data_IF_526701251527
#
_entry.id   IF_526701251527
#
_cell.length_a   1.000
_cell.length_b   1.000
_cell.length_c   1.000
_cell.angle_alpha   90.00
_cell.angle_beta   90.00
_cell.angle_gamma   90.00
#
_symmetry.space_group_name_H-M   'P 1'
#
loop_
_entity.id
_entity.type
_entity.pdbx_description
1 polymer ?
#
# COMPACT_ATOMS: atom_id res chain seq x y z
N UNK A 1 36.64 35.36 5.87
CA UNK A 1 35.25 34.19 6.35
C UNK A 1 34.96 33.66 5.46
N UNK A 2 34.50 32.26 4.96
CA UNK A 2 34.28 32.47 3.74
C UNK A 2 33.10 31.83 4.12
N UNK A 3 31.60 32.09 3.20
CA UNK A 3 30.61 31.74 3.33
C UNK A 3 29.88 30.37 3.15
N UNK A 4 29.78 29.40 3.99
CA UNK A 4 28.76 28.38 3.44
C UNK A 4 27.69 28.38 2.72
N UNK A 5 27.54 28.24 1.34
CA UNK A 5 26.50 27.39 0.78
C UNK A 5 26.10 26.27 1.40
N UNK A 6 25.06 26.38 2.30
CA UNK A 6 24.23 24.82 2.42
C UNK A 6 23.24 24.27 0.85
N UNK A 7 23.35 23.47 0.39
CA UNK A 7 22.93 23.06 -0.81
C UNK A 7 21.40 22.70 -0.44
N UNK A 8 20.61 23.27 -1.30
CA UNK A 8 19.50 23.01 -0.83
C UNK A 8 19.00 21.63 -1.79
N UNK A 9 18.64 20.25 -1.01
CA UNK A 9 19.06 19.29 -1.96
C UNK A 9 16.61 19.29 -1.84
N UNK A 10 16.28 19.19 -2.26
CA UNK A 10 14.94 18.70 -2.56
C UNK A 10 14.95 17.42 -3.01
N UNK A 11 14.10 17.18 -2.22
CA UNK A 11 13.35 15.50 -2.14
C UNK A 11 12.06 16.16 -1.91
N UNK A 12 11.42 15.80 -3.30
CA UNK A 12 9.69 15.81 -3.20
C UNK A 12 9.28 14.61 -2.08
N UNK A 13 9.26 14.97 -0.93
CA UNK A 13 7.73 14.51 0.05
C UNK A 13 6.65 14.53 -0.45
N UNK A 14 6.07 14.02 -1.71
CA UNK A 14 4.70 13.76 -2.08
C UNK A 14 3.98 13.51 -1.23
N UNK A 15 3.18 13.86 -0.12
CA UNK A 15 2.42 13.29 0.99
C UNK A 15 1.81 12.25 0.23
N UNK A 16 2.65 11.57 0.98
CA UNK A 16 2.24 9.63 1.08
C UNK A 16 1.73 9.96 2.37
N UNK A 17 -0.04 9.96 2.79
CA UNK A 17 -0.66 10.19 4.12
C UNK A 17 -0.30 9.15 4.72
N UNK A 18 -0.46 9.32 5.77
CA UNK A 18 0.04 8.44 7.11
C UNK A 18 -0.04 7.36 6.96
N UNK A 19 -0.57 6.63 6.34
CA UNK A 19 -0.59 5.10 5.83
C UNK A 19 0.37 4.85 5.10
N UNK A 20 1.00 5.39 4.67
CA UNK A 20 2.74 4.99 4.12
C UNK A 20 1.99 4.26 2.32
N UNK A 21 0.42 4.44 1.99
CA UNK A 21 0.19 4.02 0.33
C UNK A 21 0.11 4.69 -0.44
N UNK A 22 0.65 4.07 -1.18
CA UNK A 22 1.05 4.82 -2.88
C UNK A 22 0.03 5.58 -3.52
N UNK A 23 -0.37 6.58 -3.74
CA UNK A 23 -1.57 7.03 -3.98
C UNK A 23 -2.29 6.45 -5.11
N UNK A 24 -1.35 5.56 -5.94
CA UNK A 24 -2.37 4.67 -7.33
C UNK A 24 -3.00 3.19 -6.67
N UNK A 25 -2.54 3.52 -5.52
CA UNK A 25 -3.02 2.20 -4.92
C UNK A 25 -4.46 2.25 -3.81
N UNK A 26 -4.07 3.53 -3.42
CA UNK A 26 -5.45 4.14 -2.96
C UNK A 26 -6.78 3.78 -3.11
N UNK A 27 -7.44 3.27 -2.89
CA UNK A 27 -8.78 2.83 -3.08
C UNK A 27 -8.96 2.37 -4.70
N UNK A 28 -7.79 1.48 -5.10
CA UNK A 28 -8.00 0.54 -6.13
C UNK A 28 -8.84 -0.95 -5.92
N UNK A 29 -9.06 -1.15 -6.67
CA UNK A 29 -9.90 -2.53 -6.91
C UNK A 29 -9.57 -3.60 -7.30
N UNK A 30 -9.61 -4.96 -6.72
CA UNK A 30 -9.00 -5.87 -6.90
C UNK A 30 -9.91 -7.43 -7.03
N UNK A 31 -9.48 -7.92 -7.77
CA UNK A 31 -10.38 -9.77 -7.58
C UNK A 31 -9.28 -10.25 -7.42
N UNK A 32 -9.90 -11.07 -6.63
CA UNK A 32 -9.14 -12.91 -6.74
C UNK A 32 -9.53 -13.51 -7.69
N UNK A 33 -8.56 -14.46 -8.27
CA UNK A 33 -8.88 -15.09 -9.51
C UNK A 33 -9.68 -16.18 -9.13
N UNK A 34 -9.36 -16.53 -8.10
CA UNK A 34 -10.26 -18.20 -7.73
C UNK A 34 -11.80 -18.59 -7.36
N UNK A 35 -11.89 -17.23 -6.23
CA UNK A 35 -13.18 -17.15 -5.51
C UNK A 35 -14.05 -15.62 -6.61
N UNK A 36 -13.19 -15.15 -7.26
CA UNK A 36 -13.94 -13.77 -8.20
C UNK A 36 -14.19 -12.52 -6.85
N UNK A 37 -13.99 -12.93 -5.43
CA UNK A 37 -14.20 -12.00 -4.51
C UNK A 37 -13.94 -10.45 -5.05
N UNK A 38 -14.40 -9.51 -4.77
CA UNK A 38 -13.48 -8.10 -5.40
C UNK A 38 -13.73 -7.24 -3.83
N UNK A 39 -12.20 -6.43 -3.81
CA UNK A 39 -11.75 -6.02 -2.53
C UNK A 39 -11.40 -4.45 -3.03
N UNK A 40 -11.25 -3.52 -2.00
CA UNK A 40 -10.82 -2.42 -2.24
C UNK A 40 -9.51 -2.17 -1.23
N UNK A 41 -8.34 -1.47 -1.63
CA UNK A 41 -7.26 -1.23 -0.86
C UNK A 41 -7.77 0.22 -0.45
N UNK A 42 -7.48 -0.01 1.26
CA UNK A 42 -7.86 1.22 2.29
C UNK A 42 -6.28 1.25 2.96
N UNK A 43 -5.33 0.55 3.07
CA UNK A 43 -4.32 1.48 3.69
C UNK A 43 -3.63 0.45 3.20
N UNK A 44 -1.78 0.66 4.11
CA UNK A 44 -0.95 -0.45 4.88
C UNK A 44 -0.57 -0.62 5.95
N UNK A 45 -0.19 -1.75 6.12
CA UNK A 45 0.53 -2.56 7.92
C UNK A 45 1.67 -2.90 7.64
N UNK A 46 2.12 -3.38 8.43
CA UNK A 46 3.20 -3.99 8.82
C UNK A 46 2.97 -5.56 9.88
N UNK A 47 2.90 -6.14 9.45
CA UNK A 47 2.47 -7.72 10.08
C UNK A 47 3.79 -7.89 11.28
N UNK A 48 3.24 -7.79 12.69
CA UNK A 48 3.76 -7.83 13.90
C UNK A 48 5.18 -8.57 13.96
N UNK A 49 3.81 -10.18 13.66
CA UNK A 49 4.64 -11.45 14.05
C UNK A 49 5.93 -11.76 13.33
N UNK A 50 5.89 -11.21 11.61
CA UNK A 50 7.26 -11.72 10.68
C UNK A 50 7.34 -9.99 10.19
N UNK A 51 6.93 -9.29 10.72
CA UNK A 51 7.31 -7.86 10.43
C UNK A 51 7.62 -7.66 8.48
N UNK A 52 6.53 -8.22 8.14
CA UNK A 52 6.46 -8.38 6.82
C UNK A 52 5.27 -6.93 6.20
N UNK A 53 5.94 -6.01 5.07
CA UNK A 53 4.85 -5.41 5.11
C UNK A 53 2.89 -5.75 4.07
N UNK A 54 2.16 -5.28 3.95
CA UNK A 54 1.15 -5.86 4.11
C UNK A 54 0.39 -5.01 3.29
N UNK A 55 -1.17 -5.39 2.48
CA UNK A 55 -2.04 -4.17 2.49
C UNK A 55 -3.12 -4.69 3.18
N UNK A 56 -4.02 -3.93 3.79
CA UNK A 56 -5.33 -3.38 4.33
C UNK A 56 -5.97 -3.69 3.54
N UNK A 57 -6.90 -3.75 3.19
CA UNK A 57 -8.07 -4.48 2.20
C UNK A 57 -10.02 -4.52 2.39
N UNK A 58 -10.62 -4.04 2.40
CA UNK A 58 -12.13 -4.68 2.28
C UNK A 58 -12.60 -5.27 1.25
N UNK A 59 -13.61 -6.50 1.61
CA UNK A 59 -14.49 -7.10 0.98
C UNK A 59 -15.66 -6.59 0.79
N UNK A 60 -16.65 -6.42 -0.31
CA UNK A 60 -18.03 -6.05 -0.47
C UNK A 60 -18.83 -6.70 0.55
N UNK A 61 -18.14 -7.56 1.65
CA UNK A 61 -18.78 -7.59 2.75
C UNK A 61 -18.69 -7.12 3.80
N UNK A 62 -17.58 -5.92 3.67
CA UNK A 62 -17.31 -5.07 4.88
C UNK A 62 -15.93 -5.91 5.33
N UNK A 63 -15.84 -7.03 5.00
CA UNK A 63 -14.73 -7.51 5.97
C UNK A 63 -13.34 -7.47 5.81
N UNK A 64 -12.44 -6.99 6.69
CA UNK A 64 -11.35 -6.22 6.60
C UNK A 64 -10.12 -7.48 7.06
N UNK A 65 -9.01 -7.58 5.57
CA UNK A 65 -8.01 -8.35 5.88
C UNK A 65 -6.73 -7.51 5.41
N UNK A 66 -5.85 -8.50 6.65
CA UNK A 66 -4.03 -7.76 6.41
C UNK A 66 -3.75 -9.20 5.51
N UNK A 67 -2.89 -8.65 4.00
CA UNK A 67 -2.59 -9.71 3.59
C UNK A 67 -0.92 -9.13 3.62
N UNK A 68 0.14 -9.87 3.37
CA UNK A 68 1.51 -9.61 2.83
C UNK A 68 1.95 -9.06 1.66
N UNK A 69 2.43 -7.89 1.46
CA UNK A 69 1.96 -7.44 0.07
C UNK A 69 3.27 -8.44 -1.29
N UNK A 70 3.98 -9.40 -0.61
CA UNK A 70 4.06 -10.19 -1.96
C UNK A 70 3.32 -11.81 -2.12
N UNK A 71 2.49 -12.06 -1.14
CA UNK A 71 1.47 -12.66 -1.25
C UNK A 71 0.38 -12.25 -2.54
N UNK A 72 0.25 -10.82 -1.86
CA UNK A 72 -0.75 -10.14 -2.86
C UNK A 72 -0.87 -9.96 -4.16
N UNK A 73 0.33 -9.60 -4.67
CA UNK A 73 0.40 -9.42 -5.55
C UNK A 73 1.51 -10.70 -6.64
N UNK A 74 1.40 -11.41 -5.85
CA UNK A 74 1.86 -12.54 -6.54
C UNK A 74 1.06 -13.56 -8.13
N UNK A 75 -0.19 -12.68 -8.47
CA UNK A 75 -0.34 -12.91 -9.24
C UNK A 75 -2.38 -13.19 -9.14
N UNK A 76 -2.03 -13.78 -7.66
CA UNK A 76 -3.62 -14.38 -6.97
C UNK A 76 -5.07 -13.48 -7.14
N UNK A 77 -4.21 -11.94 -7.49
CA UNK A 77 -5.30 -10.69 -7.30
C UNK A 77 -4.92 -10.36 -8.81
N UNK A 78 -6.06 -9.85 -9.70
CA UNK A 78 -5.79 -8.72 -10.50
C UNK A 78 -6.78 -7.75 -10.52
N UNK A 79 -5.63 -6.40 -10.59
CA UNK A 79 -6.32 -5.22 -10.62
C UNK A 79 -7.56 -4.69 -11.72
N UNK A 80 -8.54 -4.49 -11.11
CA UNK A 80 -9.50 -4.12 -11.68
C UNK A 80 -9.64 -2.77 -12.38
#
# INVERSE_FOLDING_TARGET
>A
MDQAEIPSAGGGDTMAARDGLDPSLRASRWRHRKTGGTYTIIGQCRIEATGADAFLYQGTDGTIWARPKEEFLDGRFERL
#
